data_IF_454700437107
#
_entry.id   IF_454700437107
#
_cell.length_a   1.000
_cell.length_b   1.000
_cell.length_c   1.000
_cell.angle_alpha   90.00
_cell.angle_beta   90.00
_cell.angle_gamma   90.00
#
_symmetry.space_group_name_H-M   'P 1'
#
loop_
_entity.id
_entity.type
_entity.pdbx_description
1 polymer ?
#
# COMPACT_ATOMS: atom_id res chain seq x y z
N UNK A 1 -31.67 11.35 -4.60
CA UNK A 1 -30.17 10.87 -3.67
C UNK A 1 -29.67 9.17 -3.94
N UNK A 2 -30.33 8.91 -4.87
CA UNK A 2 -29.49 7.28 -5.00
C UNK A 2 -28.01 7.38 -5.85
N UNK A 3 -27.74 8.05 -6.80
CA UNK A 3 -26.48 8.25 -7.05
C UNK A 3 -25.65 8.71 -6.01
N UNK A 4 -25.38 9.27 -4.98
CA UNK A 4 -24.30 10.08 -4.00
C UNK A 4 -24.07 8.30 -2.83
N UNK A 5 -24.64 7.70 -2.58
CA UNK A 5 -24.45 6.73 -1.92
C UNK A 5 -23.49 5.32 -2.49
N UNK A 6 -23.95 5.75 -3.96
CA UNK A 6 -23.15 4.11 -4.69
C UNK A 6 -21.66 4.86 -5.14
N UNK A 7 -21.53 6.29 -5.25
CA UNK A 7 -20.18 7.04 -5.73
C UNK A 7 -19.52 6.73 -4.39
N UNK A 8 -19.84 6.85 -3.08
CA UNK A 8 -19.24 7.19 -2.29
C UNK A 8 -18.15 5.61 -1.69
N UNK A 9 -19.87 4.51 -1.80
CA UNK A 9 -18.74 3.45 -1.57
C UNK A 9 -18.18 2.76 -2.38
N UNK A 10 -18.12 3.39 -3.69
CA UNK A 10 -17.19 3.05 -4.93
C UNK A 10 -15.85 3.84 -4.77
N UNK A 11 -16.14 4.76 -3.88
CA UNK A 11 -14.63 5.36 -3.55
C UNK A 11 -13.85 4.85 -2.67
N UNK A 12 -14.61 3.98 -1.66
CA UNK A 12 -14.40 3.10 -0.25
C UNK A 12 -13.63 2.13 -1.06
N UNK A 13 -14.51 1.44 -1.88
CA UNK A 13 -14.14 0.00 -2.81
C UNK A 13 -12.81 0.00 -3.10
N UNK A 14 -12.85 1.09 -3.51
CA UNK A 14 -11.24 1.89 -4.35
C UNK A 14 -10.10 2.06 -3.50
N UNK A 15 -10.42 2.88 -2.68
CA UNK A 15 -9.21 3.12 -1.53
C UNK A 15 -9.15 1.97 -1.07
N UNK A 16 -10.08 1.05 -0.60
CA UNK A 16 -9.40 -0.78 0.25
C UNK A 16 -8.37 -0.93 -1.06
N UNK A 17 -8.95 -1.16 -2.12
CA UNK A 17 -8.11 -2.12 -3.34
C UNK A 17 -6.65 -1.82 -4.03
N UNK A 18 -7.17 -0.13 -3.51
CA UNK A 18 -5.27 0.60 -3.92
C UNK A 18 -4.45 -0.27 -2.76
N UNK A 19 -5.12 0.12 -1.27
CA UNK A 19 -4.00 -0.25 -0.08
C UNK A 19 -3.68 -1.61 -0.17
N UNK A 20 -5.00 -2.47 -1.05
CA UNK A 20 -4.69 -4.24 -1.13
C UNK A 20 -3.61 -4.74 -1.65
N UNK A 21 -3.70 -4.24 -3.22
CA UNK A 21 -2.49 -3.72 -4.02
C UNK A 21 -1.32 -3.53 -3.73
N UNK A 22 -1.22 -2.46 -2.72
CA UNK A 22 -0.02 -1.86 -2.78
C UNK A 22 0.59 -2.29 -1.89
N UNK A 23 -0.18 -3.19 -0.91
CA UNK A 23 0.53 -4.27 0.46
C UNK A 23 1.16 -5.05 -0.26
N UNK A 24 0.11 -5.65 -1.08
CA UNK A 24 0.54 -7.15 -1.06
C UNK A 24 1.63 -6.85 -2.37
N UNK A 25 1.76 -5.53 -3.23
CA UNK A 25 3.24 -5.50 -4.13
C UNK A 25 4.43 -5.40 -3.13
N UNK A 26 4.17 -4.74 -2.01
CA UNK A 26 5.86 -4.92 -0.95
C UNK A 26 5.58 -6.14 -0.43
N UNK A 27 4.67 -6.95 -0.32
CA UNK A 27 5.06 -8.19 0.31
C UNK A 27 5.89 -9.37 -0.19
N UNK A 28 5.55 -9.25 -1.57
CA UNK A 28 6.42 -9.92 -2.95
C UNK A 28 7.45 -9.77 -2.79
N UNK A 29 8.64 -10.95 -3.05
CA UNK A 29 10.06 -10.70 -2.76
C UNK A 29 10.78 -9.86 -4.31
N UNK A 30 11.93 -9.51 -4.12
CA UNK A 30 12.76 -8.75 -5.30
C UNK A 30 14.22 -9.72 -5.71
N UNK A 31 14.10 -9.79 -6.53
CA UNK A 31 15.21 -10.68 -7.19
C UNK A 31 15.86 -9.91 -8.46
N UNK A 32 17.48 -9.87 -8.32
CA UNK A 32 17.98 -9.19 -9.46
C UNK A 32 18.33 -10.50 -10.43
N UNK A 33 19.02 -9.92 -11.42
CA UNK A 33 19.19 -10.95 -12.45
C UNK A 33 20.78 -10.97 -12.03
N UNK A 34 21.26 -11.94 -10.85
CA UNK A 34 22.25 -12.02 -10.71
C UNK A 34 22.70 -13.04 -9.90
N UNK A 35 23.26 -13.87 -9.68
CA UNK A 35 23.67 -15.37 -9.44
C UNK A 35 24.64 -15.09 -7.84
N UNK A 36 24.17 -16.09 -6.96
CA UNK A 36 25.54 -16.57 -5.79
C UNK A 36 26.60 -17.35 -6.34
N UNK A 37 27.34 -17.57 -5.00
CA UNK A 37 28.58 -18.64 -5.87
C UNK A 37 27.98 -20.03 -5.69
N UNK A 38 26.38 -20.32 -5.57
CA UNK A 38 26.41 -21.64 -5.64
C UNK A 38 25.24 -21.63 -6.74
N UNK A 39 24.82 -20.72 -7.46
CA UNK A 39 24.36 -20.56 -8.48
C UNK A 39 22.84 -20.38 -8.11
N UNK A 40 22.25 -19.60 -7.34
CA UNK A 40 21.33 -19.23 -6.53
C UNK A 40 21.33 -17.89 -6.90
N UNK A 41 19.37 -17.52 -7.33
CA UNK A 41 19.33 -16.40 -7.79
C UNK A 41 19.52 -15.32 -6.57
N UNK A 42 20.22 -14.61 -6.45
CA UNK A 42 20.11 -12.88 -5.42
C UNK A 42 18.82 -12.81 -4.82
N UNK A 43 18.49 -12.76 -3.64
CA UNK A 43 17.35 -12.29 -2.93
C UNK A 43 17.68 -11.10 -2.16
N UNK A 44 17.17 -10.06 -2.34
CA UNK A 44 17.30 -8.87 -2.04
C UNK A 44 15.99 -8.45 -0.79
N UNK A 45 15.07 -9.53 -0.51
CA UNK A 45 13.79 -9.49 0.68
C UNK A 45 12.94 -8.79 -0.42
N UNK A 46 12.33 -8.09 0.40
CA UNK A 46 10.69 -7.38 -0.15
C UNK A 46 11.22 -6.06 0.18
N UNK A 47 9.53 -5.64 -0.38
CA UNK A 47 9.22 -3.61 -0.41
C UNK A 47 9.14 -3.08 1.31
N UNK A 48 9.29 -4.15 2.19
CA UNK A 48 9.40 -3.92 3.42
C UNK A 48 10.58 -3.80 4.43
N UNK A 49 11.28 -5.16 3.90
CA UNK A 49 12.52 -5.67 4.92
C UNK A 49 13.59 -6.12 3.36
N UNK A 50 14.54 -5.24 3.59
CA UNK A 50 16.01 -5.39 2.53
C UNK A 50 16.63 -6.04 3.42
N UNK A 51 17.08 -7.46 2.73
CA UNK A 51 18.29 -8.86 3.25
C UNK A 51 19.20 -7.96 1.98
N UNK A 52 20.37 -7.99 2.72
CA UNK A 52 21.57 -7.51 1.61
C UNK A 52 22.78 -8.71 1.71
N UNK A 53 22.51 -9.15 2.98
CA UNK A 53 23.73 -10.10 3.14
C UNK A 53 23.81 -11.37 1.68
N UNK A 54 23.05 -12.19 1.35
CA UNK A 54 23.59 -12.42 -0.02
C UNK A 54 24.37 -12.02 -0.97
N UNK A 55 23.79 -10.44 -1.47
CA UNK A 55 24.33 -9.69 -1.90
C UNK A 55 26.01 -9.03 -1.41
N UNK A 56 26.08 -9.05 -0.43
CA UNK A 56 27.33 -8.55 0.27
C UNK A 56 28.19 -9.60 0.04
N UNK A 57 27.78 -10.91 0.07
CA UNK A 57 28.69 -12.08 0.04
C UNK A 57 29.39 -12.33 -1.34
N UNK A 58 28.06 -12.25 -2.25
CA UNK A 58 28.36 -12.34 -4.08
C UNK A 58 29.58 -11.58 -3.91
N UNK A 59 29.69 -10.33 -3.74
CA UNK A 59 30.60 -9.36 -3.94
C UNK A 59 30.88 -8.48 -5.20
N UNK A 60 31.16 -7.38 -5.17
CA UNK A 60 31.01 -6.36 -6.32
C UNK A 60 29.64 -5.47 -6.68
N UNK A 61 28.97 -5.13 -6.99
CA UNK A 61 27.97 -3.70 -6.73
C UNK A 61 26.30 -4.77 -6.77
N UNK A 62 26.31 -5.98 -6.24
CA UNK A 62 25.07 -6.41 -5.93
C UNK A 62 23.97 -6.09 -4.59
N UNK A 63 25.09 -5.00 -3.85
CA UNK A 63 24.34 -4.71 -2.63
C UNK A 63 23.40 -3.45 -3.42
N UNK A 64 24.25 -2.64 -4.02
CA UNK A 64 23.32 -1.25 -4.82
C UNK A 64 22.31 -1.92 -5.69
N UNK A 65 22.84 -2.53 -6.92
CA UNK A 65 21.38 -3.06 -7.61
C UNK A 65 19.98 -3.76 -6.53
N UNK A 66 19.97 -3.95 -5.43
CA UNK A 66 19.33 -4.79 -4.49
C UNK A 66 18.81 -3.29 -3.86
N UNK A 67 19.40 -2.82 -3.25
CA UNK A 67 19.06 -0.94 -2.93
C UNK A 67 18.22 -0.48 -4.09
N UNK A 68 18.82 -0.35 -4.94
CA UNK A 68 18.04 0.50 -6.25
C UNK A 68 16.44 -0.39 -6.91
N UNK A 69 16.42 -1.70 -6.67
CA UNK A 69 15.61 -2.75 -6.88
C UNK A 69 14.71 -2.53 -6.05
N UNK A 70 14.73 -2.56 -4.50
CA UNK A 70 13.93 -2.69 -3.78
C UNK A 70 13.27 -0.98 -3.84
N UNK A 71 14.27 0.12 -4.03
CA UNK A 71 13.70 1.58 -4.17
C UNK A 71 12.69 1.57 -5.40
N UNK A 72 12.96 1.31 -6.37
CA UNK A 72 11.75 1.03 -7.60
C UNK A 72 10.98 0.43 -7.01
N UNK A 73 10.57 -0.31 -6.39
CA UNK A 73 9.44 -1.07 -6.06
C UNK A 73 8.34 -0.29 -4.71
N UNK A 74 9.05 0.39 -3.91
CA UNK A 74 8.57 1.38 -3.15
C UNK A 74 8.06 2.56 -3.46
N UNK A 75 8.61 3.26 -4.71
CA UNK A 75 8.56 4.15 -5.59
C UNK A 75 6.91 4.32 -6.00
N UNK A 76 6.32 3.39 -6.25
CA UNK A 76 5.17 2.97 -6.63
C UNK A 76 3.60 2.68 -5.64
N UNK A 77 4.50 1.92 -4.99
CA UNK A 77 3.57 1.15 -3.75
C UNK A 77 3.46 1.99 -2.70
N UNK A 78 4.37 2.82 -2.14
CA UNK A 78 4.11 3.35 -1.07
C UNK A 78 2.96 4.79 -1.25
N UNK A 79 3.12 5.38 -2.68
CA UNK A 79 2.47 6.36 -2.82
C UNK A 79 1.09 5.81 -2.95
N UNK A 80 0.89 4.60 -3.74
CA UNK A 80 -0.69 3.67 -3.91
C UNK A 80 -1.08 3.58 -2.12
N UNK A 81 -0.85 2.98 -1.63
CA UNK A 81 -0.53 2.72 -0.05
C UNK A 81 -1.40 4.15 0.38
N UNK A 82 -0.74 5.66 0.35
CA UNK A 82 -0.60 6.70 1.12
C UNK A 82 -1.97 6.81 0.40
N UNK A 83 -2.33 6.81 -1.05
CA UNK A 83 -3.60 8.11 -1.32
C UNK A 83 -4.87 6.76 -1.21
N UNK A 84 -4.55 5.60 -1.32
CA UNK A 84 -5.79 4.18 -0.83
C UNK A 84 -6.45 5.15 0.75
N UNK A 85 -5.05 5.26 1.54
CA UNK A 85 -5.16 5.64 3.28
C UNK A 85 -6.12 6.67 2.91
N UNK A 86 -5.21 7.90 2.79
CA UNK A 86 -6.30 9.10 2.18
C UNK A 86 -7.70 9.18 1.75
N UNK A 87 -7.89 8.64 0.79
CA UNK A 87 -9.40 8.01 0.40
C UNK A 87 -10.20 7.79 1.40
N UNK A 88 -9.72 6.20 1.49
CA UNK A 88 -10.86 5.46 2.71
C UNK A 88 -10.86 6.55 4.23
N UNK A 89 -10.01 7.52 4.32
CA UNK A 89 -9.80 8.10 5.76
C UNK A 89 -10.73 9.29 5.42
N UNK A 90 -11.12 10.04 4.09
CA UNK A 90 -11.61 11.10 4.05
C UNK A 90 -13.27 10.50 3.57
N UNK A 91 -13.39 9.32 3.11
CA UNK A 91 -14.73 8.51 3.57
C UNK A 91 -15.42 8.37 4.91
N UNK A 92 -14.57 7.83 5.22
CA UNK A 92 -14.91 7.60 7.03
C UNK A 92 -15.19 8.99 7.79
N UNK A 93 -14.71 10.41 7.58
CA UNK A 93 -14.55 11.14 8.18
C UNK A 93 -15.84 11.86 7.52
N UNK A 94 -16.27 11.95 6.56
CA UNK A 94 -17.02 12.16 6.23
C UNK A 94 -18.78 12.07 6.63
N UNK A 95 -18.29 10.39 6.35
CA UNK A 95 -19.55 9.51 7.28
C UNK A 95 -20.00 9.88 8.67
N UNK A 96 -18.62 9.94 9.17
CA UNK A 96 -18.74 10.39 10.97
C UNK A 96 -19.25 11.78 11.19
N UNK A 97 -19.02 12.42 10.55
CA UNK A 97 -19.42 14.11 10.68
C UNK A 97 -20.77 14.03 10.20
N UNK A 98 -21.49 13.72 9.38
CA UNK A 98 -23.01 13.25 8.99
C UNK A 98 -23.58 12.47 10.13
N UNK A 99 -23.20 11.58 10.83
CA UNK A 99 -23.72 10.74 11.98
C UNK A 99 -23.54 11.94 13.13
N UNK A 100 -22.41 12.81 13.09
CA UNK A 100 -22.43 13.11 14.46
C UNK A 100 -23.46 14.85 14.47
N UNK A 101 -23.64 15.15 12.77
CA UNK A 101 -24.53 16.34 12.92
C UNK A 101 -25.97 15.75 12.92
N UNK A 102 -26.56 14.91 12.77
CA UNK A 102 -27.74 14.22 13.06
C UNK A 102 -28.20 14.06 14.39
N UNK A 103 -27.27 13.34 15.29
CA UNK A 103 -27.23 13.03 16.43
C UNK A 103 -27.22 14.87 17.55
N UNK A 104 -26.25 15.47 16.87
CA UNK A 104 -26.50 16.74 17.58
C UNK A 104 -27.24 17.99 17.57
N UNK A 105 -27.82 17.69 16.22
CA UNK A 105 -29.23 18.66 15.77
C UNK A 105 -30.56 18.02 15.82
N UNK A 106 -30.90 16.69 16.72
CA UNK A 106 -31.82 16.05 17.40
C UNK A 106 -33.26 15.89 16.62
N UNK A 107 -33.57 15.37 15.77
CA UNK A 107 -34.68 15.28 15.29
C UNK A 107 -35.04 13.72 15.54
N UNK A 108 -35.96 14.41 16.67
CA UNK A 108 -36.31 12.58 17.40
C UNK A 108 -37.63 12.48 16.45
N UNK A 109 -37.33 11.39 15.03
CA UNK A 109 -38.20 10.99 14.55
C UNK A 109 -39.07 9.69 15.34
N UNK A 110 -39.56 9.70 16.46
CA UNK A 110 -40.38 8.95 16.85
C UNK A 110 -41.27 9.42 17.59
N UNK A 111 -41.91 10.49 17.28
CA UNK A 111 -43.11 10.70 17.40
C UNK A 111 -44.17 11.34 16.63
#
# INVERSE_FOLDING_TARGET
MHHYHHRAFYVGVLGVALIAVGLLALNFPVFIDSYDQFGFQIKCGNGYISNLAQATEAGGDHAGQCETALLMRRLWTIPLVIVGSILLAVVVFVEATIWGRESAFGEDSVA
#
